data_IF_178120346263
#
_entry.id   IF_178120346263
#
_cell.length_a   1.000
_cell.length_b   1.000
_cell.length_c   1.000
_cell.angle_alpha   90.00
_cell.angle_beta   90.00
_cell.angle_gamma   90.00
#
_symmetry.space_group_name_H-M   'P 1'
#
loop_
_entity.id
_entity.type
_entity.pdbx_description
1 polymer ?
#
# COMPACT_ATOMS: atom_id res chain seq x y z
N UNK A 1 -0.84 11.24 -9.12
CA UNK A 1 -2.78 10.24 -8.76
C UNK A 1 -2.68 9.73 -7.71
N UNK A 2 -3.60 9.71 -6.94
CA UNK A 2 -3.81 9.30 -5.53
C UNK A 2 -4.56 7.41 -6.17
N UNK A 3 -3.79 6.89 -5.30
CA UNK A 3 -4.44 5.33 -5.01
C UNK A 3 -5.89 4.97 -4.57
N UNK A 4 -6.47 4.64 -5.66
CA UNK A 4 -7.55 3.90 -4.73
C UNK A 4 -8.07 2.67 -4.21
N UNK A 5 -8.29 3.11 -3.03
CA UNK A 5 -8.64 1.99 -2.32
C UNK A 5 -9.69 1.52 -2.12
N UNK A 6 -10.06 -0.01 -2.21
CA UNK A 6 -11.26 -0.70 -1.79
C UNK A 6 -11.13 -1.27 -0.63
N UNK A 7 -12.17 -1.18 0.07
CA UNK A 7 -12.54 -1.93 1.16
C UNK A 7 -13.03 -3.27 1.06
N UNK A 8 -12.38 -4.53 1.91
CA UNK A 8 -12.82 -5.75 1.72
C UNK A 8 -13.68 -5.60 2.73
N UNK A 9 -14.69 -7.20 2.90
CA UNK A 9 -15.60 -7.34 4.19
C UNK A 9 -14.78 -7.60 5.26
N UNK A 10 -12.99 -8.31 4.70
CA UNK A 10 -12.49 -8.62 6.30
C UNK A 10 -11.79 -7.39 6.82
N UNK A 11 -11.65 -6.06 6.55
CA UNK A 11 -11.83 -4.90 6.81
C UNK A 11 -10.37 -4.49 5.99
N UNK A 12 -9.77 -5.15 4.96
CA UNK A 12 -8.37 -5.54 4.47
C UNK A 12 -8.81 -4.49 3.46
N UNK A 13 -8.03 -3.56 3.36
CA UNK A 13 -8.03 -2.75 1.99
C UNK A 13 -7.01 -3.10 0.77
N UNK A 14 -7.64 -2.93 -0.84
CA UNK A 14 -6.74 -3.38 -1.73
C UNK A 14 -6.57 -1.69 -2.58
N UNK A 15 -5.87 -1.73 -2.50
CA UNK A 15 -5.28 -0.01 -3.99
C UNK A 15 -4.67 -0.86 -4.69
N UNK A 16 -5.16 -0.19 -5.78
CA UNK A 16 -4.54 -0.72 -7.52
C UNK A 16 -4.11 0.96 -7.96
N UNK A 17 -3.08 0.69 -8.23
CA UNK A 17 -2.44 1.97 -9.26
C UNK A 17 -1.84 1.66 -9.95
N UNK A 18 -1.68 1.63 -11.58
CA UNK A 18 -0.55 1.47 -12.61
C UNK A 18 -1.17 -0.27 -12.87
N UNK A 19 -0.11 -0.57 -12.20
CA UNK A 19 0.41 -2.42 -12.27
C UNK A 19 0.69 -2.50 -11.01
N UNK A 20 0.62 -1.39 -9.91
CA UNK A 20 1.08 -1.61 -8.97
C UNK A 20 -0.34 -1.97 -7.86
N UNK A 21 -0.26 -3.34 -7.17
CA UNK A 21 -1.07 -3.46 -5.92
C UNK A 21 -0.68 -3.60 -4.92
N UNK A 22 -1.66 -3.30 -4.09
CA UNK A 22 -1.57 -2.64 -2.82
C UNK A 22 -2.21 -3.27 -1.58
N UNK A 23 -1.83 -3.72 -0.77
CA UNK A 23 -2.87 -4.26 0.31
C UNK A 23 -2.60 -4.13 1.89
N UNK A 24 -3.81 -3.08 2.31
CA UNK A 24 -3.46 -3.22 4.14
C UNK A 24 -4.28 -3.66 4.20
N UNK A 25 -3.62 -4.68 5.47
CA UNK A 25 -4.32 -5.54 6.32
C UNK A 25 -4.30 -5.36 7.30
N UNK A 26 -5.52 -5.35 8.55
CA UNK A 26 -5.76 -4.91 9.80
C UNK A 26 -4.65 -6.41 10.63
N UNK A 27 -4.19 -6.03 11.48
CA UNK A 27 -3.53 -6.34 12.09
C UNK A 27 -4.33 -6.87 13.75
N UNK A 28 -5.34 -5.82 13.95
CA UNK A 28 -5.68 -6.04 15.21
C UNK A 28 -5.51 -4.68 16.06
N UNK A 29 -6.34 -4.54 16.64
CA UNK A 29 -6.50 -3.23 17.58
C UNK A 29 -6.27 -1.80 16.09
N UNK A 30 -5.57 -0.89 16.15
CA UNK A 30 -5.48 -0.28 15.37
C UNK A 30 -3.81 -0.15 14.68
N UNK A 31 -3.63 -1.16 14.73
CA UNK A 31 -2.72 -1.67 13.81
C UNK A 31 -2.88 -2.22 12.20
N UNK A 32 -1.78 -1.52 10.99
CA UNK A 32 -2.22 -2.14 9.41
C UNK A 32 -0.49 -2.55 9.06
N UNK A 33 -0.60 -3.52 8.67
CA UNK A 33 -0.04 -4.37 7.87
C UNK A 33 -0.19 -3.40 6.52
N UNK A 34 0.89 -3.33 5.63
CA UNK A 34 0.83 -2.81 4.23
C UNK A 34 1.90 -3.43 3.48
N UNK A 35 1.63 -3.83 2.25
CA UNK A 35 2.39 -4.80 1.26
C UNK A 35 1.84 -3.87 0.29
N UNK A 36 3.11 -3.56 -0.50
CA UNK A 36 2.94 -3.05 -2.14
C UNK A 36 3.98 -4.31 -3.24
N UNK A 37 3.15 -4.84 -4.21
CA UNK A 37 3.73 -5.35 -5.14
C UNK A 37 3.41 -4.72 -6.60
N UNK A 38 4.93 -5.12 -6.95
CA UNK A 38 4.77 -4.35 -8.36
C UNK A 38 5.13 -5.43 -9.22
N UNK A 39 5.26 -6.79 -8.92
CA UNK A 39 5.77 -7.76 -9.20
C UNK A 39 4.71 -9.09 -8.50
N UNK A 40 4.80 -10.57 -9.14
CA UNK A 40 4.26 -11.56 -8.17
C UNK A 40 4.53 -12.48 -7.59
N UNK A 41 6.36 -12.30 -7.58
CA UNK A 41 7.29 -12.94 -6.85
C UNK A 41 7.29 -12.42 -5.06
N UNK A 42 7.62 -11.36 -5.03
CA UNK A 42 8.27 -10.26 -3.95
C UNK A 42 7.31 -8.80 -3.72
N UNK A 43 6.86 -8.90 -2.42
CA UNK A 43 6.50 -7.36 -2.34
C UNK A 43 7.76 -6.40 -2.42
N UNK A 44 7.76 -5.34 -3.05
CA UNK A 44 8.34 -4.01 -3.63
C UNK A 44 8.79 -3.44 -2.35
N UNK A 45 7.50 -2.91 -1.53
CA UNK A 45 7.42 -2.60 0.13
C UNK A 45 6.53 -3.20 1.14
N UNK A 46 6.91 -3.32 2.41
CA UNK A 46 6.17 -3.97 2.86
C UNK A 46 6.64 -3.57 4.39
N UNK A 47 5.85 -3.28 5.11
CA UNK A 47 5.62 -2.73 6.59
C UNK A 47 4.41 -2.55 7.92
N UNK A 48 4.76 -1.79 8.79
CA UNK A 48 3.64 -1.82 9.44
C UNK A 48 3.41 -0.43 10.10
N UNK A 49 2.20 0.17 10.01
CA UNK A 49 1.12 1.49 10.57
C UNK A 49 0.68 1.41 12.03
N UNK A 50 0.56 2.62 12.43
CA UNK A 50 -0.11 2.39 13.39
C UNK A 50 -1.29 3.31 12.72
N UNK A 51 -2.18 3.00 12.59
CA UNK A 51 -3.97 3.50 11.73
C UNK A 51 -3.66 3.30 10.24
N UNK A 52 -4.78 3.15 9.75
CA UNK A 52 -4.98 3.36 7.97
C UNK A 52 -4.35 3.90 7.92
N UNK A 53 -4.56 5.60 7.98
CA UNK A 53 -3.96 6.91 7.30
C UNK A 53 -2.85 6.88 7.33
N UNK A 54 -1.92 6.57 8.30
CA UNK A 54 -0.05 6.25 8.17
C UNK A 54 0.04 5.19 7.19
N UNK A 55 -0.14 3.88 7.23
CA UNK A 55 -0.20 2.81 6.35
C UNK A 55 -0.41 3.40 4.62
N UNK A 56 -1.42 3.96 4.77
CA UNK A 56 -1.86 4.86 3.45
C UNK A 56 -0.34 6.01 2.79
N UNK A 57 -0.37 6.59 3.62
CA UNK A 57 0.82 7.61 3.85
C UNK A 57 1.84 7.21 3.28
N UNK A 58 2.48 6.07 4.52
CA UNK A 58 3.39 5.46 3.96
C UNK A 58 3.70 4.99 2.42
N UNK A 59 2.77 3.93 2.32
CA UNK A 59 2.70 3.33 0.69
C UNK A 59 2.68 4.69 -0.25
N UNK A 60 1.60 6.10 0.04
CA UNK A 60 1.75 6.93 -0.84
C UNK A 60 3.08 7.50 -0.80
N UNK A 61 3.98 7.94 -0.17
CA UNK A 61 5.17 8.70 -0.13
C UNK A 61 5.88 7.41 -0.82
N UNK A 62 5.97 6.19 -0.78
CA UNK A 62 6.77 5.00 -1.49
C UNK A 62 6.85 4.80 -2.74
N UNK A 63 5.68 5.02 -3.32
CA UNK A 63 5.03 5.30 -5.02
C UNK A 63 5.71 6.42 -5.53
N UNK A 64 5.46 7.15 -4.55
CA UNK A 64 5.95 8.99 -4.97
C UNK A 64 7.26 8.72 -5.69
N UNK A 65 8.20 8.34 -4.79
CA UNK A 65 9.78 8.30 -5.37
C UNK A 65 9.98 7.22 -5.76
N UNK A 66 9.29 6.07 -5.40
CA UNK A 66 9.53 4.96 -6.39
C UNK A 66 8.97 5.36 -8.41
N UNK A 67 7.58 5.70 -8.32
CA UNK A 67 7.65 6.54 -9.69
C UNK A 67 8.53 7.55 -10.61
N UNK A 68 9.25 8.28 -9.64
CA UNK A 68 9.74 9.90 -9.81
C UNK A 68 10.93 9.32 -10.48
N UNK A 69 11.82 7.74 -9.81
CA UNK A 69 12.83 7.55 -10.28
C UNK A 69 12.84 6.63 -11.80
N UNK A 70 11.63 6.44 -12.06
CA UNK A 70 10.97 5.61 -13.24
C UNK A 70 11.39 6.96 -14.28
N UNK A 71 11.00 8.31 -14.05
CA UNK A 71 11.20 9.49 -15.46
C UNK A 71 12.58 9.99 -15.54
N UNK A 72 13.37 9.45 -15.07
CA UNK A 72 14.61 10.70 -15.83
C UNK A 72 15.63 9.47 -16.83
#
# INVERSE_FOLDING_TARGET
>A
MAVSYSERPDGSLLGVKDDVLITLRPLGGNRYAYEVWIDDEVPAYQGEAVGQDEAKAQVQAWLDEALAEGES
#
